data_IF_867260362381
#
_entry.id   IF_867260362381
#
_cell.length_a   1.000
_cell.length_b   1.000
_cell.length_c   1.000
_cell.angle_alpha   90.00
_cell.angle_beta   90.00
_cell.angle_gamma   90.00
#
_symmetry.space_group_name_H-M   'P 1'
#
loop_
_entity.id
_entity.type
_entity.pdbx_description
1 polymer ?
#
# COMPACT_ATOMS: atom_id res chain seq x y z
N UNK A 1 -34.92 26.27 21.38
CA UNK A 1 -34.75 24.30 21.05
C UNK A 1 -33.31 24.45 20.78
N UNK A 2 -32.30 23.45 21.47
CA UNK A 2 -31.29 23.03 20.97
C UNK A 2 -30.83 21.95 19.72
N UNK A 3 -30.28 22.45 18.68
CA UNK A 3 -29.90 22.05 17.76
C UNK A 3 -29.02 21.46 17.45
N UNK A 4 -28.40 20.76 18.89
CA UNK A 4 -27.29 19.92 18.77
C UNK A 4 -27.72 18.36 18.54
N UNK A 5 -26.49 18.30 17.76
CA UNK A 5 -26.45 17.03 16.91
C UNK A 5 -25.83 16.21 18.16
N UNK A 6 -26.37 14.64 18.20
CA UNK A 6 -25.68 14.07 19.44
C UNK A 6 -25.30 12.42 18.68
N UNK A 7 -24.96 11.65 19.37
CA UNK A 7 -24.50 10.31 18.40
C UNK A 7 -23.40 10.52 17.12
N UNK A 8 -23.83 9.08 16.57
CA UNK A 8 -23.03 8.63 14.95
C UNK A 8 -24.08 8.84 14.30
N UNK A 9 -23.35 10.09 13.12
CA UNK A 9 -23.92 9.55 11.84
C UNK A 9 -22.93 9.59 10.75
N UNK A 10 -23.55 8.80 9.75
CA UNK A 10 -23.21 8.38 8.61
C UNK A 10 -22.78 9.82 7.99
N UNK A 11 -21.80 9.63 6.91
CA UNK A 11 -21.42 11.29 6.24
C UNK A 11 -20.47 10.40 5.18
N UNK A 12 -20.74 11.12 4.03
CA UNK A 12 -19.82 11.32 3.00
C UNK A 12 -18.56 12.27 2.73
N UNK A 13 -17.53 11.95 2.72
CA UNK A 13 -16.22 13.08 2.33
C UNK A 13 -16.50 13.97 0.93
N UNK A 14 -16.59 15.09 0.98
CA UNK A 14 -17.06 16.06 -0.09
C UNK A 14 -15.56 16.63 -0.54
N UNK A 15 -14.80 16.86 0.68
CA UNK A 15 -13.23 17.36 -0.18
C UNK A 15 -12.43 17.17 1.02
N UNK A 16 -10.75 17.27 0.72
CA UNK A 16 -10.00 16.68 1.42
C UNK A 16 -8.97 17.58 1.73
N UNK A 17 -9.08 18.88 1.26
CA UNK A 17 -7.78 19.96 0.34
C UNK A 17 -8.62 21.20 1.88
N UNK A 18 -8.33 20.59 2.97
CA UNK A 18 -8.77 22.06 3.88
C UNK A 18 -7.86 23.29 3.34
N UNK A 19 -8.43 24.45 2.93
CA UNK A 19 -8.16 25.77 3.00
C UNK A 19 -6.86 26.19 3.27
N UNK A 20 -6.95 25.76 4.89
CA UNK A 20 -6.17 26.31 5.78
C UNK A 20 -4.67 24.64 6.21
N UNK A 21 -4.85 24.12 5.49
CA UNK A 21 -3.59 23.02 5.54
C UNK A 21 -4.16 22.41 7.09
N UNK A 22 -5.10 22.03 7.80
CA UNK A 22 -5.34 21.76 8.99
C UNK A 22 -5.13 20.08 8.82
N UNK A 23 -5.26 19.36 7.87
CA UNK A 23 -5.09 18.41 7.66
C UNK A 23 -6.73 17.60 8.09
N UNK A 24 -7.90 18.58 7.54
CA UNK A 24 -9.33 18.21 7.91
C UNK A 24 -9.82 17.59 6.42
N UNK A 25 -10.86 17.15 6.95
CA UNK A 25 -11.50 16.67 5.57
C UNK A 25 -13.57 16.99 5.37
N UNK A 26 -13.56 17.83 4.61
CA UNK A 26 -15.12 18.66 4.57
C UNK A 26 -16.09 17.23 4.47
N UNK A 27 -17.66 17.32 4.95
CA UNK A 27 -18.39 16.03 5.17
C UNK A 27 -19.65 16.68 5.21
N UNK A 28 -20.15 15.91 4.62
CA UNK A 28 -22.11 15.94 4.29
C UNK A 28 -22.35 14.33 5.12
N UNK A 29 -23.23 15.05 6.35
CA UNK A 29 -24.40 14.16 7.02
C UNK A 29 -25.22 13.70 5.90
N UNK A 30 -25.21 12.16 5.67
CA UNK A 30 -26.50 11.56 4.70
C UNK A 30 -27.89 11.85 5.41
N UNK A 31 -28.94 12.46 4.40
CA UNK A 31 -30.27 12.65 4.67
C UNK A 31 -30.52 14.39 5.96
N UNK A 32 -29.36 14.72 6.41
CA UNK A 32 -29.65 15.69 7.22
C UNK A 32 -29.39 16.76 6.29
N UNK A 33 -28.37 16.53 5.32
CA UNK A 33 -27.77 17.62 4.85
C UNK A 33 -27.37 17.45 3.12
N UNK A 34 -28.45 17.24 3.17
CA UNK A 34 -28.56 16.49 1.06
C UNK A 34 -29.30 17.82 0.80
N UNK A 35 -29.71 18.90 1.16
CA UNK A 35 -29.93 20.64 0.58
C UNK A 35 -29.01 21.48 0.65
N UNK A 36 -27.62 21.53 1.55
CA UNK A 36 -26.65 22.09 1.42
C UNK A 36 -25.85 22.37 0.45
N UNK A 37 -25.10 23.35 -0.29
CA UNK A 37 -24.00 23.34 -0.72
C UNK A 37 -22.81 23.05 -0.20
N UNK A 38 -22.01 22.32 -0.90
CA UNK A 38 -21.09 21.52 -0.33
C UNK A 38 -19.75 22.56 0.46
N UNK A 39 -19.54 23.70 -0.48
CA UNK A 39 -18.91 25.03 0.02
C UNK A 39 -18.73 25.06 1.49
N UNK A 40 -20.51 25.29 1.96
CA UNK A 40 -20.33 25.89 3.14
C UNK A 40 -20.83 24.42 4.14
N UNK A 41 -19.81 23.66 4.23
CA UNK A 41 -20.12 22.40 4.86
C UNK A 41 -18.99 22.23 5.96
N UNK A 42 -18.81 21.83 6.69
CA UNK A 42 -17.97 21.96 7.89
C UNK A 42 -16.94 21.46 7.36
N UNK A 43 -15.52 21.90 8.32
CA UNK A 43 -14.58 20.83 7.62
C UNK A 43 -14.25 19.70 9.28
N UNK A 44 -14.48 18.47 9.20
CA UNK A 44 -13.81 17.55 10.33
C UNK A 44 -12.65 17.55 10.28
N UNK A 45 -12.44 16.63 11.99
CA UNK A 45 -11.14 16.95 12.15
C UNK A 45 -11.19 14.98 12.86
N UNK A 46 -9.81 14.29 12.37
CA UNK A 46 -10.14 13.03 12.58
C UNK A 46 -9.58 12.29 13.71
N UNK A 47 -10.58 11.57 13.88
CA UNK A 47 -9.82 10.56 15.99
C UNK A 47 -9.31 9.82 14.98
N UNK A 48 -8.04 10.00 15.57
CA UNK A 48 -6.98 9.74 15.73
C UNK A 48 -6.79 7.94 16.80
N UNK A 49 -6.03 6.57 16.20
CA UNK A 49 -5.13 6.17 17.24
C UNK A 49 -4.41 6.65 18.11
N UNK A 50 -4.42 5.99 19.55
CA UNK A 50 -3.32 6.33 20.02
C UNK A 50 -2.25 5.99 19.49
N UNK A 51 -0.95 7.03 19.41
CA UNK A 51 0.01 6.88 18.23
C UNK A 51 0.39 7.17 17.02
N UNK A 52 -1.24 7.64 16.34
CA UNK A 52 -1.07 8.97 15.67
C UNK A 52 -1.18 8.29 14.39
N UNK A 53 -2.00 7.09 14.30
CA UNK A 53 -1.99 6.54 12.54
C UNK A 53 -2.75 7.47 11.90
N UNK A 54 -2.41 8.25 10.54
CA UNK A 54 -3.27 8.89 10.00
C UNK A 54 -3.54 8.27 8.33
N UNK A 55 -4.82 7.62 8.40
CA UNK A 55 -5.16 7.40 6.73
C UNK A 55 -6.18 8.46 6.23
N UNK A 56 -5.25 8.82 5.41
CA UNK A 56 -6.40 10.35 4.20
C UNK A 56 -7.48 9.33 3.89
N UNK A 57 -8.61 10.07 4.19
CA UNK A 57 -9.78 10.10 3.25
C UNK A 57 -9.29 10.32 1.84
N UNK A 58 -10.75 10.24 1.34
CA UNK A 58 -10.73 10.79 0.04
C UNK A 58 -12.04 10.75 -0.59
N UNK A 59 -12.29 11.65 -1.63
CA UNK A 59 -13.78 12.15 -1.80
C UNK A 59 -14.62 11.01 -2.21
N UNK A 60 -15.68 11.18 -1.94
CA UNK A 60 -16.33 9.67 -1.76
C UNK A 60 -16.31 8.72 -0.79
N UNK A 61 -15.71 8.39 0.28
CA UNK A 61 -15.50 7.80 1.36
C UNK A 61 -16.86 7.90 2.06
N UNK A 62 -17.53 6.78 2.56
CA UNK A 62 -18.05 6.53 3.66
C UNK A 62 -17.40 6.55 5.05
N UNK A 63 -17.81 7.51 6.06
CA UNK A 63 -17.81 7.87 7.50
C UNK A 63 -18.47 8.03 8.27
N UNK A 64 -18.03 7.64 9.36
CA UNK A 64 -19.06 7.75 10.88
C UNK A 64 -18.56 9.46 11.47
N UNK A 65 -19.27 10.16 11.77
CA UNK A 65 -19.18 11.25 12.35
C UNK A 65 -19.67 11.60 13.68
N UNK A 66 -19.33 12.16 14.25
CA UNK A 66 -19.56 13.01 16.00
C UNK A 66 -19.50 14.19 16.01
N UNK A 67 -20.53 14.95 17.00
CA UNK A 67 -20.32 16.24 17.13
C UNK A 67 -19.73 16.65 18.79
N UNK A 68 -18.68 15.74 19.35
CA UNK A 68 -18.20 16.06 20.83
C UNK A 68 -18.07 16.93 21.27
N UNK A 69 -18.45 18.53 20.71
CA UNK A 69 -18.34 20.04 21.34
C UNK A 69 -19.53 19.94 21.45
N UNK A 70 -20.36 19.70 21.89
CA UNK A 70 -21.68 19.75 22.25
C UNK A 70 -22.53 19.43 21.80
N UNK A 71 -22.64 18.88 20.91
CA UNK A 71 -23.28 18.56 19.38
C UNK A 71 -23.36 19.89 18.52
N UNK A 72 -22.50 20.25 18.58
CA UNK A 72 -22.25 21.92 17.67
C UNK A 72 -22.09 21.48 16.17
N UNK A 73 -22.44 21.61 14.90
CA UNK A 73 -22.75 21.27 13.68
C UNK A 73 -21.64 21.72 12.91
N UNK A 74 -21.15 22.21 13.45
CA UNK A 74 -19.59 23.40 12.86
C UNK A 74 -18.21 22.70 13.06
N UNK A 75 -18.55 21.63 14.39
CA UNK A 75 -17.22 20.91 14.59
C UNK A 75 -17.24 19.37 14.37
N UNK A 76 -17.59 18.87 13.37
CA UNK A 76 -17.35 17.38 13.03
C UNK A 76 -16.44 16.64 13.72
N UNK A 77 -16.51 15.32 14.42
CA UNK A 77 -15.22 14.94 14.52
C UNK A 77 -15.23 13.20 13.84
N UNK A 78 -14.39 12.97 12.61
CA UNK A 78 -14.45 11.69 12.01
C UNK A 78 -14.55 10.34 12.96
N UNK A 79 -14.97 9.72 13.06
CA UNK A 79 -14.45 8.44 14.07
C UNK A 79 -14.33 6.89 13.44
N UNK A 80 -14.40 6.46 12.34
CA UNK A 80 -14.14 5.77 11.51
C UNK A 80 -14.66 5.79 10.29
N UNK A 81 -14.20 4.60 9.35
CA UNK A 81 -14.86 4.43 7.96
C UNK A 81 -16.17 3.66 8.21
N UNK A 82 -17.01 3.77 7.23
CA UNK A 82 -18.37 3.22 7.16
C UNK A 82 -18.47 2.12 5.72
N UNK A 83 -18.54 0.66 6.50
CA UNK A 83 -18.67 -0.18 5.48
C UNK A 83 -20.34 0.18 5.36
N UNK A 84 -20.53 -0.20 3.57
CA UNK A 84 -22.00 -0.07 3.25
C UNK A 84 -22.22 -0.97 1.79
N UNK A 85 -22.90 -1.83 1.49
CA UNK A 85 -22.81 -2.15 0.67
C UNK A 85 -23.91 -1.95 -0.69
N UNK A 86 -23.94 -0.94 -0.83
CA UNK A 86 -24.85 -0.03 -2.24
C UNK A 86 -25.46 -1.05 -3.49
N UNK A 87 -26.40 -1.93 -3.52
CA UNK A 87 -26.22 -3.00 -4.61
C UNK A 87 -25.79 -3.90 -4.30
N UNK A 88 -26.16 -4.64 -2.88
CA UNK A 88 -25.44 -5.96 -2.77
C UNK A 88 -23.58 -5.93 -2.52
N UNK A 89 -23.13 -5.35 -3.34
CA UNK A 89 -21.42 -5.00 -3.21
C UNK A 89 -21.05 -4.16 -2.48
N UNK A 90 -20.17 -4.79 -1.03
CA UNK A 90 -19.03 -3.98 -0.02
C UNK A 90 -18.34 -2.89 -0.84
N UNK A 91 -18.26 -2.09 -0.24
CA UNK A 91 -17.34 -0.93 -0.62
C UNK A 91 -16.14 -1.05 -0.37
N UNK A 92 -15.37 -2.09 0.11
CA UNK A 92 -14.11 -2.34 0.60
C UNK A 92 -13.34 -3.08 -0.82
N UNK A 93 -12.53 -3.27 -0.38
CA UNK A 93 -11.30 -3.92 -1.78
C UNK A 93 -11.64 -4.97 -2.02
N UNK A 94 -11.90 -5.67 -3.82
CA UNK A 94 -12.03 -6.48 -3.98
C UNK A 94 -11.60 -8.07 -3.70
N UNK A 95 -10.36 -7.40 -2.94
CA UNK A 95 -9.30 -8.54 -2.46
C UNK A 95 -9.79 -8.66 -0.94
N UNK A 96 -10.49 -7.92 -0.20
CA UNK A 96 -11.23 -8.20 0.94
C UNK A 96 -12.52 -9.02 1.04
N UNK A 97 -13.42 -8.61 0.11
CA UNK A 97 -14.91 -9.14 -0.03
C UNK A 97 -15.08 -10.35 -0.95
N UNK A 98 -14.02 -10.36 -1.87
CA UNK A 98 -13.93 -11.59 -3.12
C UNK A 98 -15.67 -10.92 -4.05
N UNK A 99 -15.87 -9.70 -3.86
CA UNK A 99 -16.77 -9.01 -5.15
C UNK A 99 -15.60 -7.96 -6.05
N UNK A 100 -16.07 -8.00 -7.14
CA UNK A 100 -15.92 -6.73 -7.82
C UNK A 100 -14.28 -7.35 -9.17
N UNK A 101 -13.92 -6.58 -9.49
CA UNK A 101 -12.65 -6.62 -10.32
C UNK A 101 -11.55 -7.03 -9.04
N UNK A 102 -10.80 -8.28 -8.38
CA UNK A 102 -9.31 -7.99 -7.60
C UNK A 102 -8.69 -7.66 -8.60
N UNK A 103 -7.41 -6.93 -8.00
CA UNK A 103 -5.82 -6.41 -8.68
C UNK A 103 -5.46 -8.24 -9.55
N UNK A 104 -4.98 -7.68 -10.81
CA UNK A 104 -4.55 -9.17 -11.43
C UNK A 104 -2.93 -8.53 -11.27
N UNK A 105 -1.97 -9.17 -10.60
CA UNK A 105 -0.67 -9.35 -11.19
C UNK A 105 0.04 -9.50 -12.47
N UNK A 106 0.74 -9.54 -12.95
CA UNK A 106 1.65 -9.37 -14.11
C UNK A 106 2.06 -10.75 -13.64
N UNK A 107 2.12 -11.41 -14.48
CA UNK A 107 3.15 -12.92 -14.35
C UNK A 107 4.45 -12.71 -14.79
N UNK A 108 5.08 -12.74 -13.69
CA UNK A 108 7.07 -12.50 -13.69
C UNK A 108 7.38 -14.35 -13.75
N UNK A 109 7.90 -14.69 -15.20
CA UNK A 109 8.80 -15.75 -15.54
C UNK A 109 9.90 -15.81 -13.93
N UNK A 110 9.69 -17.40 -13.57
CA UNK A 110 10.40 -17.93 -12.21
C UNK A 110 9.66 -17.34 -10.62
N UNK A 111 9.32 -16.40 -11.01
CA UNK A 111 8.66 -16.00 -9.73
C UNK A 111 7.72 -16.69 -8.78
N UNK A 112 8.07 -16.85 -7.62
CA UNK A 112 7.08 -17.81 -6.48
C UNK A 112 5.64 -17.17 -6.80
N UNK A 113 4.53 -17.88 -6.30
CA UNK A 113 3.40 -17.50 -6.49
C UNK A 113 3.12 -16.47 -5.05
N UNK A 114 2.54 -15.79 -5.86
CA UNK A 114 1.96 -14.23 -4.53
C UNK A 114 1.01 -14.75 -3.67
N UNK A 115 0.68 -14.39 -2.44
CA UNK A 115 0.05 -14.92 -1.20
C UNK A 115 -1.55 -14.97 -1.70
N UNK A 116 -1.64 -16.46 -1.19
CA UNK A 116 -3.31 -16.38 -1.61
C UNK A 116 -4.68 -15.88 -1.23
N UNK A 117 -5.58 -14.63 -1.99
CA UNK A 117 -6.71 -14.14 -1.51
C UNK A 117 -7.50 -15.41 -0.65
N UNK A 118 -7.91 -14.63 0.43
CA UNK A 118 -8.90 -15.32 1.16
C UNK A 118 -9.86 -14.14 1.66
N UNK A 119 -11.29 -13.89 0.76
CA UNK A 119 -11.93 -13.10 1.09
C UNK A 119 -12.48 -13.16 2.15
N UNK A 120 -12.67 -12.29 3.27
CA UNK A 120 -13.24 -11.98 4.39
C UNK A 120 -12.43 -12.50 5.65
N UNK A 121 -11.17 -12.93 5.26
CA UNK A 121 -10.34 -13.70 5.98
C UNK A 121 -8.99 -12.85 6.28
N UNK A 122 -8.57 -12.29 5.07
CA UNK A 122 -7.18 -11.24 5.07
C UNK A 122 -7.31 -10.19 5.55
N UNK A 123 -6.50 -9.56 5.89
CA UNK A 123 -6.42 -7.87 5.95
C UNK A 123 -6.19 -7.65 4.92
N UNK A 124 -6.72 -6.48 4.15
CA UNK A 124 -6.45 -5.82 3.41
C UNK A 124 -6.76 -4.35 3.10
N UNK A 125 -5.65 -3.76 2.79
CA UNK A 125 -5.31 -1.88 2.91
C UNK A 125 -5.03 -1.86 1.46
N UNK A 126 -6.19 -1.07 0.80
CA UNK A 126 -6.18 -0.70 -0.65
C UNK A 126 -6.55 0.69 -0.80
N UNK A 127 -5.29 1.86 -1.04
CA UNK A 127 -5.48 3.23 -1.14
C UNK A 127 -4.62 3.81 -2.11
N UNK A 128 -4.41 4.62 -2.55
CA UNK A 128 -3.26 5.56 -3.69
C UNK A 128 -2.51 4.54 -4.39
N UNK A 129 -2.68 3.68 -5.40
CA UNK A 129 -2.70 2.78 -5.68
C UNK A 129 -1.52 1.91 -5.05
N UNK A 130 -1.78 1.77 -3.46
CA UNK A 130 -1.19 0.59 -2.57
C UNK A 130 -1.90 -0.19 -2.66
N UNK A 131 -1.91 -1.50 -2.50
CA UNK A 131 -2.14 -2.67 -1.73
C UNK A 131 -1.01 -3.74 -1.12
N UNK A 132 -1.60 -3.76 0.39
CA UNK A 132 -1.32 -4.08 0.85
C UNK A 132 -2.21 -5.10 1.58
N UNK A 133 -1.52 -6.70 1.60
CA UNK A 133 -2.31 -7.84 2.09
C UNK A 133 -1.42 -8.50 3.03
N UNK A 134 -2.27 -8.92 4.15
CA UNK A 134 -1.91 -9.81 5.14
C UNK A 134 -2.76 -11.28 4.63
N UNK A 135 -2.11 -12.02 4.24
CA UNK A 135 -3.30 -13.43 3.66
C UNK A 135 -3.69 -14.39 5.31
N UNK A 136 -4.56 -14.95 5.28
CA UNK A 136 -5.09 -15.80 6.21
C UNK A 136 -4.33 -16.72 6.63
N UNK A 137 -3.35 -17.14 5.06
CA UNK A 137 -2.42 -18.52 5.60
C UNK A 137 -1.04 -17.98 5.93
N UNK A 138 -0.86 -16.68 6.19
CA UNK A 138 0.32 -15.86 6.88
C UNK A 138 1.38 -15.46 5.29
N UNK A 139 0.76 -15.40 4.86
CA UNK A 139 1.75 -14.89 3.79
C UNK A 139 1.14 -12.97 3.53
N UNK A 140 2.20 -12.46 3.09
CA UNK A 140 2.58 -10.69 2.80
C UNK A 140 3.10 -10.21 1.64
N UNK A 141 2.10 -8.87 1.06
CA UNK A 141 2.47 -8.45 0.09
C UNK A 141 1.90 -7.13 0.19
N UNK A 142 2.92 -6.15 -0.74
CA UNK A 142 3.05 -5.05 -0.52
C UNK A 142 3.43 -4.34 -2.21
N UNK A 143 2.25 -4.07 -3.07
CA UNK A 143 2.19 -3.92 -4.43
C UNK A 143 1.82 -2.36 -4.69
N UNK A 144 2.21 -2.11 -5.75
CA UNK A 144 2.18 -0.54 -6.50
C UNK A 144 0.94 -1.21 -7.51
N UNK A 145 -0.17 -0.56 -7.38
CA UNK A 145 -1.16 -1.64 -8.42
C UNK A 145 -0.52 -0.61 -9.77
N UNK A 146 -0.10 0.69 -9.71
CA UNK A 146 -0.35 0.89 -11.35
C UNK A 146 1.17 0.98 -11.99
N UNK A 147 2.40 0.92 -11.23
CA UNK A 147 3.14 -0.42 -11.72
C UNK A 147 3.46 -1.86 -12.27
N UNK A 148 3.41 -2.53 -10.92
CA UNK A 148 2.93 -4.25 -10.57
C UNK A 148 4.74 -4.12 -10.07
N UNK A 149 5.36 -3.42 -8.92
CA UNK A 149 6.18 -3.46 -8.47
C UNK A 149 5.74 -4.10 -7.19
N UNK A 150 6.45 -4.76 -6.66
CA UNK A 150 5.63 -5.65 -5.54
C UNK A 150 7.25 -6.35 -4.21
N UNK A 151 6.89 -6.23 -3.12
CA UNK A 151 7.59 -7.10 -2.18
C UNK A 151 6.52 -8.28 -1.38
N UNK A 152 6.98 -9.42 -1.40
CA UNK A 152 6.08 -10.34 -0.95
C UNK A 152 6.62 -11.48 -0.42
N UNK A 153 5.78 -12.30 0.51
CA UNK A 153 6.19 -13.40 1.21
C UNK A 153 4.94 -14.06 0.79
N UNK A 154 5.00 -15.73 0.34
CA UNK A 154 3.68 -16.35 -0.20
C UNK A 154 3.97 -17.32 1.56
N UNK A 155 2.73 -18.29 1.58
CA UNK A 155 2.03 -18.95 2.90
C UNK A 155 3.56 -19.83 2.89
N UNK A 156 4.12 -20.41 1.54
CA UNK A 156 5.15 -21.10 1.78
C UNK A 156 6.72 -20.77 1.97
N UNK A 157 6.40 -18.54 2.73
CA UNK A 157 7.65 -18.72 2.86
C UNK A 157 8.60 -18.27 1.84
N UNK A 158 8.62 -17.95 0.70
CA UNK A 158 8.73 -17.89 -0.52
C UNK A 158 9.10 -16.28 -0.25
N UNK A 159 10.05 -15.61 -0.45
CA UNK A 159 10.15 -13.84 -0.93
C UNK A 159 10.52 -13.80 -1.75
N UNK A 160 9.60 -12.67 -2.64
CA UNK A 160 9.91 -11.84 -4.01
C UNK A 160 9.84 -10.58 -3.61
N UNK A 161 10.93 -9.70 -4.40
CA UNK A 161 11.07 -8.46 -4.85
C UNK A 161 11.37 -8.27 -6.42
N UNK A 162 10.12 -8.01 -6.78
CA UNK A 162 9.76 -7.40 -7.87
C UNK A 162 9.61 -6.06 -8.45
N UNK A 163 10.80 -5.86 -9.19
CA UNK A 163 10.67 -4.16 -9.47
C UNK A 163 10.48 -4.19 -11.44
N UNK A 164 8.70 -3.24 -11.78
CA UNK A 164 8.53 -3.12 -12.55
C UNK A 164 9.56 -2.32 -13.20
N UNK A 165 10.24 -1.27 -13.01
CA UNK A 165 11.20 -0.38 -13.28
C UNK A 165 12.52 -0.61 -12.88
N UNK A 166 12.95 0.75 -11.92
CA UNK A 166 14.83 0.02 -11.62
C UNK A 166 14.63 -0.31 -9.85
N UNK A 167 15.49 -1.21 -9.85
CA UNK A 167 15.87 -1.58 -8.74
C UNK A 167 17.11 -0.92 -7.94
N UNK A 168 17.08 0.27 -7.25
CA UNK A 168 17.96 0.63 -6.32
C UNK A 168 18.60 0.45 -4.60
N UNK A 169 19.82 -0.27 -4.99
CA UNK A 169 20.35 -0.61 -3.53
C UNK A 169 21.24 -0.08 -3.02
N UNK A 170 21.20 0.83 -2.43
CA UNK A 170 22.32 1.50 -1.65
C UNK A 170 22.71 1.44 -0.01
N UNK A 171 23.70 0.96 0.75
CA UNK A 171 24.11 0.37 1.76
C UNK A 171 25.54 1.21 1.72
N UNK A 172 25.28 1.96 2.94
CA UNK A 172 26.34 3.07 4.22
C UNK A 172 26.95 1.71 4.30
N UNK A 173 26.64 0.35 4.90
CA UNK A 173 27.75 -0.35 5.22
C UNK A 173 28.03 -1.83 4.49
N UNK A 174 28.19 -3.23 5.17
CA UNK A 174 28.52 -4.08 4.22
C UNK A 174 27.53 -4.60 4.00
N UNK A 175 27.17 -5.18 2.83
CA UNK A 175 26.28 -6.52 2.25
C UNK A 175 26.64 -7.48 2.09
N UNK A 176 25.89 -8.31 2.65
CA UNK A 176 25.98 -10.15 2.32
C UNK A 176 25.35 -11.16 1.97
N UNK A 177 25.69 -11.60 1.17
CA UNK A 177 24.63 -12.72 0.39
C UNK A 177 25.06 -14.05 0.95
N UNK A 178 24.78 -14.74 1.29
CA UNK A 178 24.70 -15.95 1.31
C UNK A 178 23.44 -16.96 1.11
N UNK A 179 23.93 -17.82 0.52
CA UNK A 179 23.25 -19.04 0.06
C UNK A 179 23.85 -20.58 0.48
N UNK A 180 23.21 -21.69 0.64
CA UNK A 180 23.25 -22.83 0.66
C UNK A 180 23.55 -23.63 -0.75
N UNK A 181 22.58 -22.67 -1.34
CA UNK A 181 22.20 -23.68 -2.99
C UNK A 181 23.35 -22.44 -3.95
N UNK A 182 22.58 -22.12 -5.16
CA UNK A 182 22.77 -21.65 -5.80
C UNK A 182 23.15 -19.88 -6.14
N UNK A 183 23.45 -19.30 -6.69
CA UNK A 183 22.84 -17.59 -6.48
C UNK A 183 23.23 -17.51 -7.73
N UNK A 184 22.15 -17.17 -8.48
CA UNK A 184 22.32 -16.65 -10.38
C UNK A 184 22.33 -15.06 -10.19
N UNK A 185 22.81 -14.74 -11.46
CA UNK A 185 23.17 -13.24 -12.02
C UNK A 185 22.84 -13.04 -13.40
N UNK A 186 21.85 -12.65 -13.70
CA UNK A 186 21.44 -12.67 -15.22
C UNK A 186 21.57 -11.17 -15.96
N UNK A 187 21.58 -10.86 -16.61
CA UNK A 187 21.24 -9.62 -17.25
C UNK A 187 21.22 -9.86 -18.62
N UNK A 188 20.33 -9.40 -19.79
CA UNK A 188 20.40 -9.57 -21.03
C UNK A 188 21.15 -8.48 -21.77
N UNK A 189 21.63 -7.39 -21.13
CA UNK A 189 22.57 -5.98 -21.85
C UNK A 189 24.05 -6.07 -21.13
N UNK A 190 23.81 -6.96 -20.14
CA UNK A 190 25.71 -6.49 -19.59
C UNK A 190 25.64 -6.59 -17.91
N UNK A 191 26.62 -6.95 -17.28
CA UNK A 191 26.88 -6.66 -15.95
C UNK A 191 28.48 -5.99 -15.45
N UNK A 192 28.16 -4.87 -14.88
CA UNK A 192 29.50 -4.31 -14.75
C UNK A 192 29.48 -4.40 -13.01
N UNK A 193 30.43 -4.59 -12.19
CA UNK A 193 31.16 -4.51 -11.31
C UNK A 193 32.26 -3.55 -10.86
N UNK A 194 32.15 -2.71 -9.96
CA UNK A 194 33.68 -1.93 -9.59
C UNK A 194 33.67 -1.48 -8.68
N UNK A 195 35.01 -1.39 -7.86
CA UNK A 195 35.56 -1.99 -6.68
C UNK A 195 36.56 -0.70 -7.00
N UNK A 196 37.36 0.46 -5.75
CA UNK A 196 37.89 1.00 -5.31
C UNK A 196 39.58 0.68 -4.74
N UNK A 197 38.85 -0.84 -4.29
CA UNK A 197 40.35 -1.94 -3.97
C UNK A 197 40.46 -2.36 -4.82
N UNK A 198 40.15 -3.91 -4.16
CA UNK A 198 39.70 -5.18 -4.82
C UNK A 198 38.79 -5.59 -5.19
N UNK A 199 38.82 -6.68 -6.26
CA UNK A 199 37.61 -7.64 -6.65
C UNK A 199 38.19 -9.21 -6.39
N UNK A 200 38.10 -10.08 -5.30
CA UNK A 200 38.60 -11.35 -5.48
C UNK A 200 37.21 -12.90 -5.28
N UNK A 201 37.80 -13.29 -6.12
CA UNK A 201 36.64 -14.31 -6.59
C UNK A 201 37.40 -16.00 -6.30
N UNK A 202 36.69 -16.40 -5.44
CA UNK A 202 37.33 -17.79 -4.15
C UNK A 202 35.91 -18.73 -5.29
N UNK A 203 37.15 -20.02 -4.92
CA UNK A 203 36.52 -21.35 -5.65
C UNK A 203 36.66 -22.39 -5.15
N UNK A 204 36.64 -23.73 -4.22
CA UNK A 204 37.36 -24.52 -4.10
C UNK A 204 37.44 -25.72 -4.95
N UNK A 205 36.46 -25.67 -6.31
CA UNK A 205 36.57 -26.77 -7.70
C UNK A 205 36.93 -25.87 -8.64
N UNK A 206 36.76 -24.82 -8.98
CA UNK A 206 37.21 -24.30 -10.39
C UNK A 206 36.47 -22.99 -10.58
N UNK A 207 36.70 -22.34 -11.69
CA UNK A 207 36.10 -20.85 -11.56
C UNK A 207 36.21 -21.07 -13.13
N UNK A 208 35.26 -21.18 -13.81
CA UNK A 208 34.82 -21.31 -15.37
C UNK A 208 34.34 -19.70 -16.27
N UNK A 209 35.21 -19.07 -16.68
CA UNK A 209 34.60 -17.64 -17.80
C UNK A 209 34.88 -18.44 -18.89
N UNK A 210 33.19 -18.12 -19.69
CA UNK A 210 33.66 -18.10 -21.45
C UNK A 210 33.26 -16.58 -21.68
N UNK A 211 33.91 -15.92 -23.09
CA UNK A 211 33.56 -15.03 -23.20
C UNK A 211 34.42 -15.23 -24.65
N UNK A 212 33.76 -14.29 -25.38
CA UNK A 212 34.42 -14.15 -27.17
C UNK A 212 35.70 -13.43 -26.75
N UNK A 213 35.86 -12.79 -25.99
CA UNK A 213 37.50 -12.07 -25.88
C UNK A 213 37.15 -11.31 -24.35
N UNK A 214 38.46 -11.78 -23.95
CA UNK A 214 39.34 -11.38 -22.51
C UNK A 214 40.26 -10.27 -22.79
N UNK A 215 39.95 -8.98 -22.42
CA UNK A 215 40.61 -7.54 -22.31
C UNK A 215 41.42 -7.78 -20.37
N UNK A 216 42.17 -7.18 -20.56
CA UNK A 216 43.26 -6.96 -19.73
C UNK A 216 43.69 -5.73 -19.83
N UNK A 217 43.43 -4.47 -18.87
CA UNK A 217 44.12 -3.19 -18.75
C UNK A 217 44.49 -2.74 -17.64
N UNK A 218 46.39 -2.59 -17.57
CA UNK A 218 46.78 -1.71 -16.44
C UNK A 218 46.28 -0.34 -16.18
N UNK A 219 45.91 0.12 -15.37
CA UNK A 219 45.89 1.58 -15.45
C UNK A 219 47.21 1.79 -14.42
#
# INVERSE_FOLDING_TARGET
MSNAIYGSHRAIIVATEDPKGLMKAQVRLLALWDGIPDEVLPWAEYRLSIGGTFTPAVKGDLVWVEFPYGGGSRYPMITGAAQDAPHGIPNVAPEASGQGGAYEPSDVEGAPPLPALSPTKDFVYKRNNLLVIHSAGGGVSITNMASGSCIAMNEAGDIFHHAAGDFFLNVSGNTTIKSQGEITFESAAGFKTKSQAGITFESMAGFNAKAPLFGFSQF
#
